data_IF_853689999154
#
_entry.id   IF_853689999154
#
_cell.length_a   1.000
_cell.length_b   1.000
_cell.length_c   1.000
_cell.angle_alpha   90.00
_cell.angle_beta   90.00
_cell.angle_gamma   90.00
#
_symmetry.space_group_name_H-M   'P 1'
#
loop_
_entity.id
_entity.type
_entity.pdbx_description
1 polymer ?
#
# COMPACT_ATOMS: atom_id res chain seq x y z
N UNK A 1 -11.99 -36.25 -4.53
CA UNK A 1 -12.13 -34.86 -5.11
C UNK A 1 -11.05 -34.13 -4.44
N UNK A 2 -9.98 -33.71 -5.37
CA UNK A 2 -8.72 -33.27 -5.29
C UNK A 2 -8.72 -31.57 -4.58
N UNK A 3 -9.35 -31.15 -3.48
CA UNK A 3 -9.27 -29.78 -3.58
C UNK A 3 -8.37 -28.57 -4.17
N UNK A 4 -8.60 -28.02 -5.40
CA UNK A 4 -7.39 -27.22 -5.98
C UNK A 4 -6.74 -25.94 -4.48
N UNK A 5 -5.58 -26.34 -4.08
CA UNK A 5 -5.40 -25.58 -3.33
C UNK A 5 -5.08 -24.16 -4.09
N UNK A 6 -5.29 -22.96 -4.00
CA UNK A 6 -5.05 -22.02 -4.78
C UNK A 6 -3.37 -21.43 -4.05
N UNK A 7 -3.08 -21.66 -2.79
CA UNK A 7 -1.70 -21.72 -2.61
C UNK A 7 -1.18 -23.28 -2.29
N UNK A 8 0.20 -23.23 -2.91
CA UNK A 8 0.97 -24.46 -2.91
C UNK A 8 2.48 -23.62 -2.75
N UNK A 9 2.81 -23.84 -1.75
CA UNK A 9 4.25 -23.58 -1.01
C UNK A 9 4.51 -24.74 0.04
N UNK A 10 5.58 -26.11 -0.48
CA UNK A 10 6.00 -26.65 0.85
C UNK A 10 7.43 -26.97 0.45
N UNK A 11 8.28 -26.23 -0.24
CA UNK A 11 9.33 -25.66 -0.40
C UNK A 11 10.15 -24.06 -0.66
N UNK A 12 11.52 -24.08 -0.02
CA UNK A 12 12.06 -22.59 -0.31
C UNK A 12 12.87 -22.84 -1.64
N UNK A 13 13.06 -24.05 -2.03
CA UNK A 13 13.57 -23.89 -3.35
C UNK A 13 12.94 -24.49 -4.65
N UNK A 14 11.93 -25.10 -4.12
CA UNK A 14 11.66 -25.35 -5.72
C UNK A 14 11.41 -24.61 -6.79
N UNK A 15 10.71 -25.23 -7.93
CA UNK A 15 11.22 -24.12 -9.02
C UNK A 15 9.35 -23.07 -8.59
N UNK A 16 9.57 -21.59 -8.95
CA UNK A 16 8.65 -20.50 -8.71
C UNK A 16 8.34 -20.69 -9.73
N UNK A 17 6.98 -20.59 -9.13
CA UNK A 17 5.59 -20.43 -10.46
C UNK A 17 5.14 -19.45 -10.35
N UNK A 18 4.43 -18.70 -8.94
CA UNK A 18 3.90 -17.63 -8.71
C UNK A 18 4.41 -16.63 -8.00
N UNK A 19 4.76 -15.19 -7.73
CA UNK A 19 5.17 -14.41 -6.71
C UNK A 19 4.17 -13.35 -6.01
N UNK A 20 3.88 -13.14 -5.33
CA UNK A 20 3.41 -12.10 -4.78
C UNK A 20 4.30 -10.41 -4.23
N UNK A 21 4.69 -9.84 -5.38
CA UNK A 21 5.16 -8.41 -4.98
C UNK A 21 4.44 -7.45 -4.48
N UNK A 22 5.05 -6.16 -3.84
CA UNK A 22 4.75 -4.72 -3.86
C UNK A 22 5.40 -3.60 -4.41
N UNK A 23 4.79 -3.04 -5.47
CA UNK A 23 5.85 -1.99 -6.18
C UNK A 23 5.82 -0.39 -5.30
N UNK A 24 6.78 -0.33 -5.12
CA UNK A 24 7.46 1.04 -4.34
C UNK A 24 6.18 1.96 -4.54
N UNK A 25 5.48 3.00 -3.67
CA UNK A 25 4.83 3.69 -3.99
C UNK A 25 5.01 5.23 -3.15
N UNK A 26 4.34 6.05 -3.02
CA UNK A 26 4.44 7.56 -2.40
C UNK A 26 4.68 7.21 -1.05
N UNK A 27 4.12 5.69 -0.26
CA UNK A 27 4.59 5.60 0.69
C UNK A 27 6.22 6.08 1.39
N UNK A 28 6.97 5.73 -0.05
CA UNK A 28 8.61 5.88 0.25
C UNK A 28 8.75 7.61 0.08
N UNK A 29 8.39 8.32 -0.41
CA UNK A 29 8.11 9.88 -0.35
C UNK A 29 7.18 10.58 0.92
N UNK A 30 6.99 9.83 1.94
CA UNK A 30 6.17 10.43 2.79
C UNK A 30 7.29 9.46 3.86
N UNK A 31 8.21 8.75 4.09
CA UNK A 31 9.31 8.73 4.88
C UNK A 31 9.83 9.62 5.01
N UNK A 32 9.99 10.13 6.65
CA UNK A 32 10.76 11.44 6.34
C UNK A 32 11.89 11.04 7.72
N UNK A 33 12.86 11.89 7.99
CA UNK A 33 14.13 10.96 8.44
C UNK A 33 13.69 10.46 10.19
N UNK A 34 13.01 11.59 11.21
CA UNK A 34 12.69 11.01 11.66
C UNK A 34 11.95 9.95 12.23
N UNK A 35 11.55 9.81 11.41
CA UNK A 35 10.87 8.55 11.81
C UNK A 35 11.70 7.13 11.04
N UNK A 36 12.71 7.25 10.19
CA UNK A 36 12.93 6.29 9.77
C UNK A 36 13.59 4.94 10.65
N UNK A 37 14.19 5.03 11.99
CA UNK A 37 14.64 4.16 12.79
C UNK A 37 13.16 3.34 13.50
N UNK A 38 12.15 4.30 13.68
CA UNK A 38 10.65 3.42 14.27
C UNK A 38 10.37 2.53 12.45
N UNK A 39 10.45 2.98 11.36
CA UNK A 39 9.94 2.18 10.25
C UNK A 39 11.00 1.64 9.51
N UNK A 40 12.62 1.16 10.33
CA UNK A 40 13.60 0.44 9.91
C UNK A 40 14.13 0.83 8.34
N UNK A 41 13.85 1.68 8.33
CA UNK A 41 15.04 2.24 6.90
C UNK A 41 16.36 2.86 7.33
N UNK A 42 17.29 2.55 6.90
CA UNK A 42 18.67 2.84 6.72
C UNK A 42 19.52 3.80 6.25
N UNK A 43 18.39 4.26 5.14
CA UNK A 43 18.49 5.71 4.40
C UNK A 43 17.33 5.72 3.51
N UNK A 44 16.80 7.15 3.30
CA UNK A 44 15.69 7.63 2.43
C UNK A 44 16.30 7.14 1.03
N UNK A 45 15.02 6.15 0.39
CA UNK A 45 15.20 5.39 -0.51
C UNK A 45 14.89 6.92 -1.89
N UNK A 46 15.03 6.92 -2.90
CA UNK A 46 15.12 8.11 -3.66
C UNK A 46 13.91 6.86 -4.99
N UNK A 47 12.62 6.86 -4.67
CA UNK A 47 11.57 6.34 -4.85
C UNK A 47 11.45 5.86 -6.84
N UNK A 48 12.10 6.83 -7.62
CA UNK A 48 12.49 6.42 -9.24
C UNK A 48 13.22 5.43 -9.31
N UNK A 49 14.21 5.32 -8.66
CA UNK A 49 15.62 4.18 -8.74
C UNK A 49 15.50 3.09 -7.65
N UNK A 50 14.75 3.29 -6.81
CA UNK A 50 13.54 2.01 -6.11
C UNK A 50 12.69 1.44 -7.01
N UNK A 51 11.53 2.13 -8.09
CA UNK A 51 10.90 1.84 -8.82
C UNK A 51 11.67 1.12 -9.77
N UNK A 52 12.91 1.63 -10.56
CA UNK A 52 13.26 1.06 -11.89
C UNK A 52 14.37 -0.19 -11.22
N UNK A 53 14.40 -0.49 -9.89
CA UNK A 53 15.43 -1.67 -9.43
C UNK A 53 14.10 -2.82 -9.19
N UNK A 54 13.21 -2.19 -8.86
CA UNK A 54 12.24 -3.27 -8.16
C UNK A 54 11.63 -3.75 -9.19
N UNK A 55 11.57 -2.85 -10.57
CA UNK A 55 10.40 -3.25 -12.00
C UNK A 55 11.68 -4.03 -12.90
N UNK A 56 13.04 -4.21 -12.59
CA UNK A 56 14.60 -4.90 -13.62
C UNK A 56 13.97 -6.37 -12.66
N UNK A 57 13.93 -6.51 -11.37
CA UNK A 57 13.41 -7.57 -10.05
C UNK A 57 12.41 -8.63 -10.69
N UNK A 58 11.23 -7.58 -11.03
CA UNK A 58 9.83 -8.22 -11.20
C UNK A 58 10.39 -8.68 -12.92
N UNK A 59 10.79 -8.01 -13.50
CA UNK A 59 11.12 -8.93 -15.03
C UNK A 59 12.11 -10.02 -15.65
N UNK A 60 12.99 -10.06 -14.16
CA UNK A 60 13.95 -11.16 -14.53
C UNK A 60 12.86 -12.39 -13.81
N UNK A 61 12.15 -12.35 -12.80
CA UNK A 61 11.43 -13.52 -12.50
C UNK A 61 10.44 -13.89 -13.33
N UNK A 62 9.62 -13.21 -14.50
CA UNK A 62 8.64 -13.14 -15.27
C UNK A 62 9.86 -13.73 -16.76
N UNK A 63 10.91 -13.03 -16.86
CA UNK A 63 11.35 -13.44 -17.97
C UNK A 63 11.94 -15.57 -17.61
N UNK A 64 12.16 -15.62 -16.43
CA UNK A 64 12.24 -17.13 -16.02
C UNK A 64 10.78 -18.10 -16.00
N UNK A 65 9.67 -17.65 -16.28
CA UNK A 65 8.27 -17.78 -16.79
C UNK A 65 7.53 -17.84 -15.19
N UNK A 66 7.86 -16.96 -14.17
CA UNK A 66 7.36 -16.84 -13.12
C UNK A 66 5.99 -15.94 -13.14
N UNK A 67 4.92 -16.01 -12.95
CA UNK A 67 4.03 -15.06 -12.34
C UNK A 67 4.32 -14.58 -11.03
N UNK A 68 4.23 -13.41 -11.62
CA UNK A 68 4.48 -12.21 -10.69
C UNK A 68 2.91 -10.94 -10.50
N UNK A 69 2.37 -11.17 -9.62
CA UNK A 69 1.48 -10.29 -8.64
C UNK A 69 1.90 -9.55 -8.19
N UNK A 70 1.20 -8.54 -7.95
CA UNK A 70 1.42 -7.36 -7.42
C UNK A 70 -0.32 -7.13 -5.80
N UNK A 71 0.26 -7.34 -4.72
CA UNK A 71 -0.34 -6.47 -3.61
C UNK A 71 -1.39 -5.71 -3.97
N UNK A 72 -1.29 -4.68 -4.89
CA UNK A 72 -1.77 -3.52 -4.88
C UNK A 72 -3.30 -3.98 -5.74
N UNK A 73 -2.75 -4.67 -7.00
CA UNK A 73 -4.05 -5.20 -8.13
C UNK A 73 -4.76 -6.15 -7.12
N UNK A 74 -4.08 -6.92 -6.85
CA UNK A 74 -5.23 -8.23 -6.04
C UNK A 74 -6.10 -7.32 -4.73
N UNK A 75 -5.58 -6.27 -4.38
CA UNK A 75 -6.32 -5.43 -3.06
C UNK A 75 -7.42 -4.57 -3.97
N UNK A 76 -6.95 -4.34 -4.99
CA UNK A 76 -8.13 -3.33 -6.13
C UNK A 76 -9.18 -4.28 -6.72
N UNK A 77 -8.72 -5.57 -7.39
CA UNK A 77 -9.76 -6.61 -7.61
C UNK A 77 -11.22 -6.78 -6.38
N UNK A 78 -10.46 -7.00 -5.02
CA UNK A 78 -11.17 -7.73 -4.10
C UNK A 78 -11.68 -5.92 -4.21
N UNK A 79 -12.01 -4.81 -3.95
CA UNK A 79 -12.55 -4.02 -3.17
C UNK A 79 -13.45 -3.21 -4.60
N UNK A 80 -13.69 -3.69 -6.05
CA UNK A 80 -14.71 -4.14 -6.69
C UNK A 80 -16.20 -4.29 -5.69
N UNK A 81 -15.87 -5.23 -5.05
CA UNK A 81 -17.60 -5.17 -4.29
C UNK A 81 -17.35 -3.81 -3.60
N UNK A 82 -18.77 -3.26 -3.64
CA UNK A 82 -19.00 -2.24 -3.09
C UNK A 82 -18.69 -2.10 -0.99
N UNK A 83 -19.32 -3.18 -1.02
CA UNK A 83 -19.62 -3.53 0.64
C UNK A 83 -18.33 -4.07 1.34
N UNK A 84 -17.45 -4.71 0.80
CA UNK A 84 -16.22 -4.93 1.16
C UNK A 84 -15.10 -3.91 1.00
N UNK A 85 -15.56 -2.75 0.18
CA UNK A 85 -15.08 -1.68 0.03
C UNK A 85 -15.05 -0.44 1.45
N UNK A 86 -16.66 -0.60 1.88
CA UNK A 86 -16.61 0.16 2.68
C UNK A 86 -15.93 -0.31 3.50
N UNK A 87 -16.03 -1.32 4.20
CA UNK A 87 -15.69 -2.21 5.27
C UNK A 87 -14.59 -2.00 5.29
N UNK A 88 -13.51 -2.45 4.19
CA UNK A 88 -12.21 -2.15 3.97
C UNK A 88 -11.95 -0.20 4.53
N UNK A 89 -12.55 0.59 3.93
CA UNK A 89 -12.02 2.15 4.43
C UNK A 89 -12.38 2.19 5.90
N UNK A 90 -13.17 1.66 6.19
CA UNK A 90 -13.64 2.11 7.62
C UNK A 90 -12.49 1.31 8.45
N UNK A 91 -12.41 0.31 8.72
CA UNK A 91 -10.97 -0.63 8.79
C UNK A 91 -9.74 0.13 8.79
N UNK A 92 -9.80 0.70 7.57
CA UNK A 92 -8.08 1.59 7.50
C UNK A 92 -8.57 2.59 8.35
N UNK A 93 -9.05 2.79 8.61
CA UNK A 93 -9.12 4.56 9.02
C UNK A 93 -9.51 4.10 10.46
N UNK A 94 -9.38 3.20 11.05
CA UNK A 94 -10.09 2.51 12.31
C UNK A 94 -8.29 2.22 13.06
N UNK A 95 -7.64 1.56 11.91
CA UNK A 95 -6.38 1.00 12.64
C UNK A 95 -5.25 2.14 11.93
N UNK A 96 -5.60 3.39 11.47
CA UNK A 96 -4.81 4.48 11.56
C UNK A 96 -4.90 5.44 12.90
N UNK A 97 -5.41 5.15 13.82
CA UNK A 97 -5.79 5.16 15.35
C UNK A 97 -6.21 6.80 15.39
N UNK A 98 -7.18 7.51 13.87
CA UNK A 98 -7.41 8.58 13.63
C UNK A 98 -8.96 8.38 14.74
N UNK A 99 -9.38 9.23 16.04
CA UNK A 99 -10.01 9.73 16.38
C UNK A 99 -11.17 10.67 16.61
N UNK A 100 -10.80 11.78 16.30
CA UNK A 100 -11.12 12.61 15.77
C UNK A 100 -12.41 12.80 14.72
N UNK A 101 -14.05 12.77 15.01
CA UNK A 101 -15.10 13.10 14.09
C UNK A 101 -15.15 13.72 12.94
N UNK A 102 -14.32 14.99 12.93
CA UNK A 102 -14.20 15.42 11.98
C UNK A 102 -13.18 15.03 10.47
N UNK A 103 -11.99 14.47 11.48
CA UNK A 103 -11.17 13.65 10.45
C UNK A 103 -11.49 12.80 9.82
N UNK A 104 -12.56 11.71 10.40
CA UNK A 104 -12.66 10.56 10.01
C UNK A 104 -13.74 11.20 8.94
N UNK A 105 -14.27 11.52 9.24
CA UNK A 105 -15.63 11.93 8.24
C UNK A 105 -15.06 12.85 6.53
N UNK A 106 -13.91 13.16 6.82
CA UNK A 106 -12.90 14.05 6.15
C UNK A 106 -12.18 12.99 4.88
N UNK A 107 -11.54 11.82 6.04
CA UNK A 107 -10.66 10.59 5.04
C UNK A 107 -11.41 9.93 4.66
N UNK A 108 -13.09 9.48 4.95
CA UNK A 108 -14.01 8.50 4.32
C UNK A 108 -14.14 9.18 3.29
N UNK A 109 -14.72 10.28 3.26
CA UNK A 109 -14.93 11.23 1.84
C UNK A 109 -13.80 10.95 0.96
N UNK A 110 -13.01 11.45 1.44
CA UNK A 110 -11.53 11.28 0.43
C UNK A 110 -11.44 10.17 -0.09
N UNK A 111 -11.25 9.00 0.18
CA UNK A 111 -11.10 7.84 0.18
C UNK A 111 -12.03 7.16 -0.80
N UNK A 112 -13.79 7.26 -0.62
CA UNK A 112 -14.70 6.78 -1.41
C UNK A 112 -14.38 7.45 -2.83
N UNK A 113 -13.92 8.75 -3.14
CA UNK A 113 -13.80 9.69 -4.32
C UNK A 113 -12.97 8.48 -5.00
N UNK A 114 -11.94 7.80 -4.78
CA UNK A 114 -10.68 7.03 -5.54
C UNK A 114 -11.04 6.27 -6.33
N UNK A 115 -10.63 5.70 -7.31
CA UNK A 115 -10.75 4.44 -8.27
C UNK A 115 -9.65 3.15 -7.39
N UNK A 116 -10.24 2.08 -7.00
CA UNK A 116 -9.86 0.56 -6.63
C UNK A 116 -8.32 1.38 -5.95
N UNK A 117 -7.35 1.12 -7.41
CA UNK A 117 -6.11 0.70 -7.62
C UNK A 117 -5.52 1.76 -6.73
N UNK A 118 -5.92 3.29 -7.15
CA UNK A 118 -5.67 4.39 -6.35
C UNK A 118 -6.32 4.56 -4.69
N UNK A 119 -7.53 4.23 -4.51
CA UNK A 119 -7.47 4.02 -2.90
C UNK A 119 -6.70 3.34 -2.12
N UNK A 120 -6.58 2.28 -2.59
CA UNK A 120 -5.26 1.15 -2.15
C UNK A 120 -4.04 1.87 -2.07
N UNK A 121 -3.34 2.00 -3.31
CA UNK A 121 -2.35 3.13 -3.17
C UNK A 121 -2.10 4.38 -2.22
N UNK A 122 -3.39 4.46 -2.18
CA UNK A 122 -3.48 6.02 -1.35
C UNK A 122 -3.62 5.66 0.31
N UNK A 123 -3.92 4.30 0.69
CA UNK A 123 -4.28 3.92 2.37
C UNK A 123 -2.41 3.61 2.88
N UNK A 124 -1.99 2.78 1.51
CA UNK A 124 -0.26 2.25 1.54
C UNK A 124 0.01 3.50 1.90
N UNK A 125 -0.03 4.40 1.44
CA UNK A 125 1.26 6.26 1.17
C UNK A 125 1.11 6.19 2.51
N UNK A 126 -0.55 6.54 2.92
CA UNK A 126 -0.71 7.13 4.27
C UNK A 126 -1.63 9.17 3.15
N UNK A 127 -2.36 9.53 4.43
CA UNK A 127 -2.90 10.92 3.66
C UNK A 127 -2.28 12.19 4.30
N UNK A 128 -1.69 13.04 4.11
CA UNK A 128 -1.35 14.58 4.33
C UNK A 128 -2.63 14.77 5.02
N UNK A 129 -2.25 16.16 6.13
CA UNK A 129 -3.11 17.05 6.92
C UNK A 129 -3.43 17.80 5.64
N UNK A 130 -2.37 18.62 4.63
CA UNK A 130 -2.98 19.62 3.46
C UNK A 130 -3.88 18.59 2.29
N UNK A 131 -3.52 17.34 2.27
CA UNK A 131 -4.71 16.65 1.28
C UNK A 131 -6.03 16.73 1.69
N UNK A 132 -6.59 16.58 2.85
CA UNK A 132 -7.73 16.99 3.72
C UNK A 132 -8.30 18.28 3.73
N UNK A 133 -7.17 19.76 3.44
CA UNK A 133 -7.59 21.08 3.59
C UNK A 133 -7.29 21.57 5.29
N UNK A 134 -6.75 20.73 5.82
CA UNK A 134 -6.32 21.05 7.45
C UNK A 134 -5.38 21.72 7.22
N UNK A 135 -5.51 22.77 7.79
CA UNK A 135 -4.05 23.59 8.30
C UNK A 135 -3.03 22.81 9.24
N UNK A 136 -1.89 22.73 8.85
CA UNK A 136 -0.40 22.82 9.47
C UNK A 136 -0.02 23.69 10.38
N UNK A 137 -1.10 24.40 11.27
CA UNK A 137 -0.54 25.33 12.32
C UNK A 137 1.18 25.24 12.57
N UNK A 138 2.27 25.81 12.47
CA UNK A 138 3.07 26.17 12.66
C UNK A 138 4.13 25.67 14.13
N UNK A 139 2.85 25.50 14.93
CA UNK A 139 3.25 24.93 16.39
C UNK A 139 3.10 23.65 16.78
N UNK A 140 2.29 23.19 15.96
CA UNK A 140 2.35 21.18 15.88
C UNK A 140 3.40 20.61 15.11
N UNK A 141 4.31 21.22 14.50
CA UNK A 141 5.12 20.04 13.84
C UNK A 141 6.10 20.32 14.66
N UNK A 142 6.49 18.60 14.66
CA UNK A 142 7.18 18.19 13.53
C UNK A 142 6.28 17.20 12.76
N UNK A 143 4.66 17.30 12.85
CA UNK A 143 3.60 16.07 12.34
C UNK A 143 2.81 16.93 11.83
#
# INVERSE_FOLDING_TARGET
MNTKRNIHVYSEIGDLRTVLLHRPGEEIENLIPAYMETLLFDDIPYLKVAQEEHDIFADTLRSNGVEVLYLEDLAAEVIQNKEIREKFIEEAIKESGTTDKTYVEKIKKYLESMKEKELVCKIMAGIRRKELGIDESKEEYPF
#
